data_IF_142810294749
#
_entry.id   IF_142810294749
#
_cell.length_a   1.000
_cell.length_b   1.000
_cell.length_c   1.000
_cell.angle_alpha   90.00
_cell.angle_beta   90.00
_cell.angle_gamma   90.00
#
_symmetry.space_group_name_H-M   'P 1'
#
loop_
_entity.id
_entity.type
_entity.pdbx_description
1 polymer ?
#
# COMPACT_ATOMS: atom_id res chain seq x y z
N UNK A 1 -9.31 -19.46 36.75
CA UNK A 1 -8.16 -19.85 35.79
C UNK A 1 -8.42 -19.83 34.72
N UNK A 2 -8.10 -19.15 33.65
CA UNK A 2 -7.88 -18.78 32.62
C UNK A 2 -6.78 -19.13 31.56
N UNK A 3 -7.04 -20.03 30.30
CA UNK A 3 -5.99 -21.04 29.15
C UNK A 3 -5.78 -20.03 28.50
N UNK A 4 -4.19 -19.35 28.60
CA UNK A 4 -4.08 -18.75 27.45
C UNK A 4 -3.02 -19.09 26.74
N UNK A 5 -2.46 -19.70 25.43
CA UNK A 5 -1.55 -20.50 24.77
C UNK A 5 -0.33 -19.32 24.70
N UNK A 6 0.74 -19.95 24.01
CA UNK A 6 1.19 -19.37 23.26
C UNK A 6 0.87 -18.99 21.83
N UNK A 7 0.15 -18.42 21.60
CA UNK A 7 -0.63 -18.44 20.13
C UNK A 7 0.84 -18.75 18.90
N UNK A 8 1.93 -18.12 19.15
CA UNK A 8 2.81 -18.23 18.15
C UNK A 8 3.61 -19.84 18.33
N UNK A 9 3.48 -20.79 19.51
CA UNK A 9 3.87 -21.92 19.60
C UNK A 9 2.58 -22.92 18.62
N UNK A 10 1.51 -22.05 18.74
CA UNK A 10 0.19 -23.11 17.72
C UNK A 10 0.43 -22.79 16.38
N UNK A 11 0.74 -21.90 15.81
CA UNK A 11 0.98 -21.43 14.68
C UNK A 11 2.42 -21.81 13.56
N UNK A 12 3.39 -22.38 15.12
CA UNK A 12 4.40 -22.90 13.87
C UNK A 12 3.80 -24.53 14.36
N UNK A 13 3.24 -25.07 14.73
CA UNK A 13 2.80 -26.15 15.09
C UNK A 13 1.48 -26.78 13.90
N UNK A 14 0.68 -25.56 13.95
CA UNK A 14 -0.10 -26.10 12.76
C UNK A 14 0.39 -25.88 11.31
N UNK A 15 1.49 -25.05 11.12
CA UNK A 15 2.19 -24.80 10.19
C UNK A 15 2.93 -26.24 9.35
N UNK A 16 3.77 -26.99 10.63
CA UNK A 16 4.48 -28.27 10.00
C UNK A 16 3.78 -28.98 9.74
N UNK A 17 2.26 -28.91 9.84
CA UNK A 17 1.34 -30.17 8.99
C UNK A 17 1.38 -30.11 7.77
N UNK A 18 1.54 -28.74 6.98
CA UNK A 18 1.18 -28.57 5.80
C UNK A 18 2.18 -28.42 5.19
N UNK A 19 2.63 -28.93 3.90
CA UNK A 19 3.65 -29.12 2.92
C UNK A 19 3.72 -28.00 2.52
N UNK A 20 5.03 -27.48 2.31
CA UNK A 20 5.75 -26.33 1.58
C UNK A 20 5.72 -26.30 0.10
N UNK A 21 5.34 -27.64 -0.25
CA UNK A 21 5.10 -27.73 -2.40
C UNK A 21 3.53 -27.86 -1.95
N UNK A 22 3.10 -27.57 -1.46
CA UNK A 22 1.24 -27.89 -1.32
C UNK A 22 1.30 -26.97 -2.86
N UNK A 23 -0.09 -26.67 -2.86
CA UNK A 23 -0.58 -25.87 -4.44
C UNK A 23 -0.87 -24.21 -3.70
N UNK A 24 -0.03 -23.61 -5.16
CA UNK A 24 -0.10 -21.83 -5.01
C UNK A 24 -1.22 -21.46 -4.12
N UNK A 25 -2.45 -21.75 -4.42
CA UNK A 25 -3.43 -21.17 -3.73
C UNK A 25 -3.63 -20.85 -2.10
N UNK A 26 -2.70 -22.56 -2.06
CA UNK A 26 -3.11 -22.45 -0.18
C UNK A 26 -1.60 -22.15 0.51
N UNK A 27 -0.29 -22.08 -0.15
CA UNK A 27 0.68 -21.14 0.06
C UNK A 27 0.79 -19.77 0.24
N UNK A 28 -0.12 -19.29 -0.73
CA UNK A 28 -0.15 -17.46 -0.34
C UNK A 28 -1.08 -17.52 0.69
N UNK A 29 -2.17 -18.53 0.75
CA UNK A 29 -3.19 -18.34 2.24
C UNK A 29 -2.47 -18.38 3.40
N UNK A 30 -1.63 -19.33 3.45
CA UNK A 30 -0.69 -19.46 4.88
C UNK A 30 -0.12 -18.29 4.66
N UNK A 31 0.33 -17.55 3.85
CA UNK A 31 1.39 -16.28 3.67
C UNK A 31 0.70 -15.45 4.63
N UNK A 32 -0.66 -15.45 3.51
CA UNK A 32 -1.67 -14.40 4.38
C UNK A 32 -2.31 -14.22 5.65
N UNK A 33 -2.56 -15.56 6.06
CA UNK A 33 -3.03 -15.96 7.42
C UNK A 33 -1.93 -15.74 8.53
N UNK A 34 -0.76 -15.44 8.30
CA UNK A 34 0.56 -15.31 9.04
C UNK A 34 0.70 -13.95 9.34
N UNK A 35 0.75 -12.86 8.05
CA UNK A 35 0.88 -11.53 7.82
C UNK A 35 0.24 -10.94 8.22
N UNK A 36 -1.42 -11.60 8.29
CA UNK A 36 -2.67 -11.05 9.25
C UNK A 36 -2.48 -10.70 10.90
N UNK A 37 -1.86 -11.80 11.29
CA UNK A 37 -1.38 -12.43 12.36
C UNK A 37 -0.14 -11.63 13.66
N UNK A 38 0.62 -11.93 12.62
CA UNK A 38 2.07 -11.48 13.32
C UNK A 38 2.73 -10.14 12.53
N UNK A 39 1.94 -9.43 11.58
CA UNK A 39 2.50 -9.05 10.71
C UNK A 39 3.28 -8.63 10.07
N UNK A 40 4.64 -7.81 9.80
CA UNK A 40 5.85 -8.40 8.63
C UNK A 40 6.59 -9.27 9.38
N UNK A 41 6.65 -9.22 10.74
CA UNK A 41 7.75 -10.42 11.32
C UNK A 41 7.69 -11.67 10.93
N UNK A 42 6.33 -12.46 10.63
CA UNK A 42 5.80 -13.88 10.23
C UNK A 42 6.53 -13.76 8.80
N UNK A 43 6.96 -12.94 8.49
CA UNK A 43 7.96 -13.38 6.84
C UNK A 43 8.87 -13.96 7.40
N UNK A 44 9.51 -14.02 8.62
CA UNK A 44 10.62 -14.77 8.60
C UNK A 44 10.25 -16.15 8.57
N UNK A 45 8.90 -16.40 9.63
CA UNK A 45 8.71 -17.67 9.86
C UNK A 45 8.17 -18.52 7.86
N UNK A 46 6.87 -17.76 7.16
CA UNK A 46 6.96 -17.81 6.01
C UNK A 46 8.11 -18.45 5.39
N UNK A 47 8.90 -17.93 5.28
CA UNK A 47 10.59 -18.00 4.61
C UNK A 47 10.34 -19.23 4.57
N UNK A 48 11.59 -19.42 5.76
CA UNK A 48 11.35 -20.36 6.10
C UNK A 48 10.74 -21.94 6.14
N UNK A 49 9.76 -21.92 6.41
CA UNK A 49 8.59 -23.00 5.80
C UNK A 49 8.72 -23.13 4.33
N UNK A 50 8.35 -21.63 3.86
CA UNK A 50 8.86 -21.94 2.01
C UNK A 50 9.94 -22.46 1.51
N UNK A 51 11.21 -22.30 2.31
CA UNK A 51 12.14 -22.74 1.28
C UNK A 51 12.59 -23.94 1.90
N UNK A 52 11.62 -25.05 2.32
CA UNK A 52 11.74 -26.30 2.57
C UNK A 52 11.39 -27.39 1.60
N UNK A 53 10.56 -26.21 0.67
CA UNK A 53 10.18 -27.15 -1.02
C UNK A 53 11.32 -26.99 -2.03
N UNK A 54 11.17 -27.51 -3.35
CA UNK A 54 12.46 -27.93 -3.79
C UNK A 54 12.16 -26.99 -4.74
N UNK A 55 10.56 -26.11 -4.61
CA UNK A 55 10.42 -25.27 -5.68
C UNK A 55 10.91 -23.90 -4.98
N UNK A 56 11.29 -23.81 -4.40
CA UNK A 56 11.51 -22.17 -3.52
C UNK A 56 11.60 -20.98 -4.33
N UNK A 57 11.94 -20.15 -4.36
CA UNK A 57 12.56 -18.77 -4.78
C UNK A 57 12.19 -17.34 -4.15
N UNK A 58 13.22 -17.15 -3.58
CA UNK A 58 13.40 -16.27 -2.65
C UNK A 58 12.95 -15.30 -2.41
N UNK A 59 12.82 -14.44 -4.95
CA UNK A 59 12.27 -13.17 -5.35
C UNK A 59 10.82 -13.90 -5.05
N UNK A 60 10.31 -14.96 -5.59
CA UNK A 60 8.66 -14.59 -5.46
C UNK A 60 8.08 -14.76 -3.91
N UNK A 61 8.80 -15.19 -3.22
CA UNK A 61 8.62 -15.45 -1.41
C UNK A 61 8.40 -14.18 -1.14
N UNK A 62 9.32 -12.88 -1.37
CA UNK A 62 9.13 -11.71 -1.04
C UNK A 62 8.33 -10.82 -1.76
N UNK A 63 8.20 -10.80 -2.96
CA UNK A 63 7.56 -10.51 -3.81
C UNK A 63 5.63 -10.81 -4.18
N UNK A 64 5.94 -11.62 -3.44
CA UNK A 64 4.26 -12.39 -2.78
C UNK A 64 3.88 -11.76 -1.97
N UNK A 65 4.97 -11.53 -0.55
CA UNK A 65 4.85 -11.80 0.55
C UNK A 65 4.29 -9.95 0.91
N UNK A 66 5.08 -9.28 -0.04
CA UNK A 66 4.68 -7.70 -0.43
C UNK A 66 3.30 -7.33 -0.93
N UNK A 67 2.98 -8.29 -1.93
CA UNK A 67 1.16 -8.06 -2.26
C UNK A 67 0.44 -8.31 -1.85
N UNK A 68 0.39 -8.93 -0.26
CA UNK A 68 -0.46 -9.47 0.46
C UNK A 68 -1.05 -8.23 1.39
N UNK A 69 -2.12 -8.04 0.98
CA UNK A 69 -2.92 -6.93 1.81
C UNK A 69 -3.45 -7.39 3.18
N UNK A 70 -3.35 -6.94 4.28
CA UNK A 70 -3.61 -7.11 5.82
C UNK A 70 -5.20 -7.50 6.11
N UNK A 71 -6.04 -6.76 5.35
CA UNK A 71 -7.18 -6.73 5.10
C UNK A 71 -8.04 -7.23 4.41
N UNK A 72 -7.60 -8.74 3.55
CA UNK A 72 -8.02 -9.15 2.29
C UNK A 72 -9.56 -10.65 3.07
N UNK A 73 -9.97 -10.38 4.30
CA UNK A 73 -10.61 -11.21 4.79
C UNK A 73 -10.10 -12.44 5.37
N UNK A 74 -9.07 -12.61 4.63
CA UNK A 74 -7.58 -13.88 5.65
C UNK A 74 -7.64 -13.75 6.51
N UNK A 75 -7.57 -14.66 7.80
CA UNK A 75 -7.63 -14.27 8.78
C UNK A 75 -6.44 -15.77 9.71
N UNK A 76 -5.67 -16.01 10.95
CA UNK A 76 -5.21 -16.95 11.10
C UNK A 76 -5.78 -18.30 10.80
N UNK A 77 -7.21 -18.18 11.16
CA UNK A 77 -8.24 -19.02 11.42
C UNK A 77 -7.79 -19.74 10.23
N UNK A 78 -7.05 -19.36 8.78
CA UNK A 78 -7.30 -19.74 7.44
C UNK A 78 -6.21 -20.95 7.88
N UNK A 79 -5.00 -20.09 8.41
CA UNK A 79 -4.21 -21.57 8.49
C UNK A 79 -4.68 -22.74 9.04
N UNK A 80 -4.97 -22.74 10.69
CA UNK A 80 -5.28 -23.58 11.01
C UNK A 80 -6.88 -24.67 10.54
N UNK A 81 -7.50 -23.76 9.59
CA UNK A 81 -8.04 -24.98 8.69
C UNK A 81 -8.00 -25.30 7.49
N UNK A 82 -6.82 -25.14 7.25
CA UNK A 82 -5.75 -25.72 6.36
C UNK A 82 -5.16 -26.86 6.71
N UNK A 83 -4.60 -26.75 7.94
CA UNK A 83 -3.88 -27.29 8.88
C UNK A 83 -4.45 -28.95 9.30
N UNK A 84 -5.82 -28.18 9.60
CA UNK A 84 -6.80 -29.65 9.77
C UNK A 84 -6.88 -30.26 8.55
N UNK A 85 -7.30 -30.23 7.45
CA UNK A 85 -6.85 -30.79 6.10
C UNK A 85 -5.77 -32.17 5.79
N UNK A 86 -4.24 -31.09 6.46
CA UNK A 86 -3.43 -32.37 6.46
C UNK A 86 -3.12 -33.03 7.53
N UNK A 87 -4.51 -32.98 8.64
CA UNK A 87 -4.10 -33.91 9.94
C UNK A 87 -3.93 -33.19 11.02
N UNK A 88 -3.93 -31.79 11.30
CA UNK A 88 -3.63 -31.40 12.58
C UNK A 88 -5.44 -31.33 13.33
N UNK A 89 -4.88 -31.97 14.57
CA UNK A 89 -6.02 -32.29 15.77
C UNK A 89 -5.83 -31.15 16.89
N UNK A 90 -6.50 -30.46 17.00
CA UNK A 90 -6.93 -29.46 17.55
C UNK A 90 -6.95 -30.04 19.43
N UNK A 91 -7.27 -31.60 19.31
CA UNK A 91 -7.31 -32.47 20.42
C UNK A 91 -6.54 -33.06 21.25
N UNK A 92 -5.25 -33.09 20.51
CA UNK A 92 -3.87 -33.94 21.16
C UNK A 92 -3.26 -32.90 22.02
N UNK A 93 -3.24 -33.14 23.02
CA UNK A 93 -2.49 -32.95 24.66
C UNK A 93 -1.34 -32.19 24.40
N UNK A 94 -0.51 -31.21 24.87
CA UNK A 94 0.06 -31.16 25.90
C UNK A 94 0.20 -29.68 26.45
N UNK A 95 -0.21 -28.59 27.18
CA UNK A 95 -0.47 -27.17 27.75
C UNK A 95 0.65 -27.07 28.03
N UNK A 96 2.05 -26.30 27.80
CA UNK A 96 2.78 -25.95 28.80
C UNK A 96 2.27 -24.34 29.22
N UNK A 97 2.38 -24.22 30.29
CA UNK A 97 1.60 -23.02 31.05
C UNK A 97 2.59 -22.26 30.63
N UNK A 98 2.67 -20.93 29.45
CA UNK A 98 3.12 -19.73 29.54
C UNK A 98 2.12 -18.59 30.87
N UNK A 99 3.15 -17.68 31.27
CA UNK A 99 3.16 -16.41 31.98
C UNK A 99 1.66 -15.81 31.88
N UNK A 100 0.84 -14.94 32.44
CA UNK A 100 -0.13 -13.77 31.65
C UNK A 100 0.70 -12.79 31.43
N UNK A 101 1.90 -12.67 32.40
CA UNK A 101 2.36 -11.49 32.26
C UNK A 101 3.50 -11.52 30.64
N UNK A 102 3.72 -12.34 30.11
CA UNK A 102 4.29 -12.62 29.00
C UNK A 102 3.61 -12.08 27.59
N UNK A 103 2.27 -12.81 28.06
CA UNK A 103 0.89 -12.16 26.64
C UNK A 103 0.75 -10.89 27.36
N UNK A 104 0.78 -10.23 28.25
CA UNK A 104 0.42 -9.22 27.96
C UNK A 104 1.49 -7.91 27.65
N UNK A 105 2.63 -8.46 27.80
CA UNK A 105 4.02 -7.58 27.40
C UNK A 105 4.00 -7.74 25.63
N UNK A 106 3.77 -9.07 25.43
CA UNK A 106 3.94 -9.11 23.71
C UNK A 106 2.60 -8.13 23.28
N UNK A 107 1.67 -8.40 23.73
CA UNK A 107 0.55 -7.20 23.26
C UNK A 107 0.65 -5.85 23.47
N UNK A 108 0.93 -5.40 24.49
CA UNK A 108 1.33 -3.53 24.64
C UNK A 108 2.86 -3.76 23.28
N UNK A 109 3.59 -4.66 23.21
CA UNK A 109 4.70 -4.41 22.26
C UNK A 109 4.32 -4.34 21.02
N UNK A 110 2.80 -5.00 20.37
CA UNK A 110 2.19 -5.26 19.30
C UNK A 110 1.61 -3.67 19.12
N UNK A 111 0.50 -3.17 20.29
CA UNK A 111 -0.45 -2.37 20.09
C UNK A 111 1.15 -0.72 19.90
N UNK A 112 2.14 -1.01 20.29
CA UNK A 112 3.05 0.15 20.46
C UNK A 112 3.50 0.33 19.43
N UNK A 113 3.89 -0.91 18.49
CA UNK A 113 4.63 -0.97 17.48
C UNK A 113 3.55 -0.51 16.12
N UNK A 114 2.08 -0.72 16.15
CA UNK A 114 0.44 -0.57 15.50
C UNK A 114 1.16 1.04 15.39
N UNK A 115 0.56 1.54 16.70
CA UNK A 115 1.23 3.03 17.20
C UNK A 115 2.02 3.83 16.33
N UNK A 116 3.49 3.62 16.17
CA UNK A 116 4.08 3.56 16.25
C UNK A 116 4.26 3.76 14.25
N UNK A 117 4.05 2.70 14.06
CA UNK A 117 3.82 2.63 12.16
C UNK A 117 2.55 3.77 11.90
N UNK A 118 1.69 3.97 12.51
CA UNK A 118 0.46 5.14 12.12
C UNK A 118 1.03 6.16 12.36
N UNK A 119 1.91 6.18 13.45
CA UNK A 119 2.70 7.38 13.57
C UNK A 119 3.32 8.15 12.69
N UNK A 120 4.16 7.16 12.22
CA UNK A 120 5.28 7.38 11.10
C UNK A 120 4.56 7.35 9.81
N UNK A 121 3.31 6.96 9.67
CA UNK A 121 2.24 6.92 8.42
C UNK A 121 2.18 8.56 8.55
N UNK A 122 1.56 8.88 9.08
CA UNK A 122 0.67 10.26 9.52
C UNK A 122 2.37 11.47 9.42
N UNK A 123 3.18 11.00 10.00
CA UNK A 123 4.01 12.12 9.42
C UNK A 123 4.61 12.19 8.13
N UNK A 124 4.81 11.26 7.35
CA UNK A 124 5.14 10.94 5.84
C UNK A 124 3.66 11.70 5.04
N UNK A 125 2.40 11.60 5.31
CA UNK A 125 1.60 11.61 4.98
C UNK A 125 1.61 13.32 5.11
N UNK A 126 1.84 14.08 5.70
CA UNK A 126 1.48 15.44 6.52
C UNK A 126 2.87 16.12 5.43
N UNK A 127 3.71 15.33 5.60
CA UNK A 127 5.08 15.75 4.89
C UNK A 127 4.83 15.69 3.03
N UNK A 128 4.03 15.08 2.88
CA UNK A 128 3.89 14.70 1.01
C UNK A 128 2.44 15.88 0.85
N UNK A 129 1.91 15.89 1.67
CA UNK A 129 0.81 17.41 1.90
C UNK A 129 1.51 18.49 1.15
N UNK A 130 2.75 18.86 2.05
CA UNK A 130 3.43 19.93 2.31
C UNK A 130 4.00 19.96 0.84
N UNK A 131 4.92 18.78 0.77
CA UNK A 131 6.00 18.79 -0.96
C UNK A 131 3.98 18.92 -2.02
N UNK A 132 3.19 18.71 -1.81
CA UNK A 132 1.93 18.61 -2.71
C UNK A 132 1.82 20.03 -3.04
N UNK A 133 1.91 20.97 -1.79
CA UNK A 133 2.02 22.24 -1.98
C UNK A 133 3.13 22.70 -2.55
N UNK A 134 4.13 22.69 -2.23
CA UNK A 134 5.08 23.37 -2.51
C UNK A 134 5.41 23.19 -3.71
N UNK A 135 5.19 21.84 -4.86
CA UNK A 135 5.01 21.64 -6.09
C UNK A 135 4.09 22.69 -6.66
N UNK A 136 2.70 22.63 -6.25
CA UNK A 136 1.73 23.39 -6.76
C UNK A 136 2.35 25.33 -6.89
N UNK A 137 2.91 26.00 -5.61
CA UNK A 137 3.36 26.86 -5.24
C UNK A 137 4.88 27.18 -6.96
N UNK A 138 5.28 26.72 -6.91
CA UNK A 138 6.56 26.42 -7.94
C UNK A 138 5.78 26.28 -9.16
N UNK A 139 5.47 25.61 -9.42
CA UNK A 139 4.36 24.85 -11.08
C UNK A 139 4.15 26.33 -11.31
N UNK A 140 3.78 26.60 -12.91
CA UNK A 140 3.11 27.16 -13.73
C UNK A 140 1.59 26.76 -14.06
N UNK A 141 0.48 27.65 -14.39
CA UNK A 141 -0.08 27.13 -14.74
C UNK A 141 -0.26 26.08 -16.42
N UNK A 142 -0.83 24.98 -16.56
CA UNK A 142 -0.48 24.63 -17.73
C UNK A 142 -0.91 25.14 -19.10
N UNK A 143 -0.08 25.14 -20.10
CA UNK A 143 0.08 25.85 -21.19
C UNK A 143 -0.95 24.96 -22.54
N UNK A 144 -2.07 24.89 -23.42
CA UNK A 144 -2.20 24.18 -24.62
C UNK A 144 -0.66 23.57 -24.91
N UNK A 145 -0.11 24.34 -25.24
CA UNK A 145 1.00 23.33 -25.98
C UNK A 145 2.01 22.34 -25.47
N UNK A 146 1.54 21.77 -24.21
CA UNK A 146 1.71 20.94 -23.68
C UNK A 146 1.82 19.92 -24.17
N UNK A 147 2.59 18.92 -24.73
CA UNK A 147 2.54 17.70 -25.98
C UNK A 147 1.22 16.38 -25.31
N UNK A 148 1.34 16.15 -23.82
CA UNK A 148 0.55 15.22 -23.61
C UNK A 148 -1.04 15.83 -24.29
N UNK A 149 -1.35 17.49 -23.72
CA UNK A 149 -2.95 17.96 -24.18
C UNK A 149 -2.46 17.99 -25.52
N UNK A 150 -1.72 18.09 -26.41
CA UNK A 150 -1.67 18.17 -27.80
C UNK A 150 -2.39 16.82 -28.42
N UNK A 151 -1.61 15.26 -28.03
CA UNK A 151 -2.19 14.12 -28.48
C UNK A 151 -3.10 13.48 -27.58
N UNK A 152 -3.82 14.43 -26.84
CA UNK A 152 -4.80 14.19 -26.31
C UNK A 152 -5.81 14.73 -26.90
N UNK A 153 -5.61 15.67 -27.84
CA UNK A 153 -6.59 16.82 -28.08
C UNK A 153 -7.87 17.54 -27.12
N UNK A 154 -7.31 18.10 -26.23
CA UNK A 154 -7.52 18.70 -25.00
C UNK A 154 -7.07 20.20 -24.39
N UNK A 155 -7.78 20.90 -23.52
CA UNK A 155 -6.61 22.27 -23.93
C UNK A 155 -7.02 22.06 -22.08
N UNK A 156 -5.82 22.96 -21.65
CA UNK A 156 -5.49 22.91 -20.31
C UNK A 156 -6.51 23.67 -19.96
N UNK A 157 -6.97 23.62 -18.28
CA UNK A 157 -7.94 24.57 -17.64
C UNK A 157 -7.12 25.21 -15.99
N UNK A 158 -7.30 25.99 -15.23
CA UNK A 158 -6.88 26.41 -14.53
C UNK A 158 -6.15 26.06 -13.30
N UNK A 159 -7.47 24.84 -12.74
CA UNK A 159 -6.15 23.99 -12.33
C UNK A 159 -5.36 22.82 -12.26
N UNK A 160 -5.02 23.17 -13.80
CA UNK A 160 -4.25 22.15 -14.24
C UNK A 160 -2.93 23.10 -13.88
N UNK A 161 -1.35 22.78 -13.16
CA UNK A 161 -0.56 22.92 -13.52
C UNK A 161 0.59 21.97 -14.28
N UNK A 162 1.65 23.14 -14.55
CA UNK A 162 3.01 21.93 -14.95
C UNK A 162 4.84 22.24 -14.55
N UNK A 163 5.30 21.72 -14.05
CA UNK A 163 6.51 22.16 -13.80
C UNK A 163 7.43 21.10 -15.07
N UNK A 164 8.82 21.75 -14.91
CA UNK A 164 10.15 21.03 -15.38
C UNK A 164 10.34 20.07 -14.44
N UNK A 165 10.74 18.60 -15.12
CA UNK A 165 11.22 17.60 -14.71
C UNK A 165 12.46 17.92 -13.90
N UNK A 166 13.60 18.77 -13.98
CA UNK A 166 14.87 18.86 -13.31
C UNK A 166 14.21 19.74 -11.95
N UNK A 167 13.71 20.41 -12.29
CA UNK A 167 12.86 21.11 -10.95
C UNK A 167 11.69 20.73 -9.98
N UNK A 168 11.02 19.29 -10.28
CA UNK A 168 10.24 18.85 -9.74
C UNK A 168 11.10 17.93 -8.87
N UNK A 169 12.46 17.21 -9.62
CA UNK A 169 13.27 16.41 -8.73
C UNK A 169 13.83 17.25 -7.74
N UNK A 170 14.48 18.76 -7.98
CA UNK A 170 14.89 19.01 -6.72
C UNK A 170 14.04 19.40 -5.21
N UNK A 171 13.02 19.95 -5.79
CA UNK A 171 11.69 19.89 -5.10
C UNK A 171 11.09 18.69 -3.80
N UNK A 172 11.28 17.20 -4.65
CA UNK A 172 10.75 16.10 -3.74
C UNK A 172 11.79 15.21 -3.54
N UNK A 173 12.99 15.73 -3.78
CA UNK A 173 14.53 14.83 -3.49
C UNK A 173 14.20 13.47 -4.67
N UNK A 174 13.38 12.72 -5.52
CA UNK A 174 13.50 12.00 -6.18
C UNK A 174 13.31 12.21 -7.64
N UNK A 175 13.55 11.62 -8.60
CA UNK A 175 12.49 11.24 -10.11
C UNK A 175 11.28 10.27 -9.88
N UNK A 176 10.42 10.98 -10.12
CA UNK A 176 9.17 9.81 -10.24
C UNK A 176 9.34 8.97 -11.57
N UNK A 177 8.55 7.95 -11.17
CA UNK A 177 8.46 6.74 -12.37
C UNK A 177 7.23 5.88 -12.65
N UNK A 178 7.48 5.68 -14.14
CA UNK A 178 6.13 4.58 -14.09
C UNK A 178 6.86 3.58 -14.89
N UNK A 179 6.57 2.27 -14.69
CA UNK A 179 6.95 1.13 -15.07
C UNK A 179 8.39 0.98 -15.24
N UNK A 180 8.87 1.68 -14.44
CA UNK A 180 10.95 1.59 -14.47
C UNK A 180 11.31 2.80 -15.35
N UNK A 181 10.55 3.37 -15.97
CA UNK A 181 11.21 4.56 -16.76
C UNK A 181 10.86 5.98 -16.16
N UNK A 182 11.39 7.10 -15.82
CA UNK A 182 11.25 7.92 -14.99
C UNK A 182 10.31 8.96 -15.59
N UNK A 183 10.01 10.11 -15.39
CA UNK A 183 9.29 11.51 -16.44
C UNK A 183 10.17 12.27 -16.58
N UNK A 184 10.18 12.59 -17.83
CA UNK A 184 10.95 13.68 -18.46
C UNK A 184 9.83 14.71 -18.67
N UNK A 185 10.60 16.08 -19.27
CA UNK A 185 10.30 17.13 -19.78
C UNK A 185 9.23 17.58 -19.25
N UNK A 186 8.33 18.35 -19.73
CA UNK A 186 6.84 19.53 -18.75
C UNK A 186 6.42 18.14 -17.91
N UNK A 187 6.11 17.87 -17.05
CA UNK A 187 5.27 17.30 -16.29
C UNK A 187 3.82 17.73 -15.64
N UNK A 188 2.79 17.88 -16.10
CA UNK A 188 1.23 17.83 -15.30
C UNK A 188 1.57 17.63 -14.07
N UNK A 189 0.62 18.70 -13.40
CA UNK A 189 0.38 18.32 -12.30
C UNK A 189 -1.14 18.87 -11.80
N UNK A 190 -1.75 17.54 -11.36
CA UNK A 190 -3.06 17.74 -11.02
C UNK A 190 -3.15 17.44 -9.56
N UNK A 191 -3.44 18.81 -9.07
CA UNK A 191 -3.66 18.54 -7.18
C UNK A 191 -5.21 17.65 -6.75
N UNK A 192 -4.48 16.85 -6.18
CA UNK A 192 -5.75 15.62 -5.63
C UNK A 192 -5.86 16.36 -4.03
N UNK A 193 -7.61 16.56 -3.98
CA UNK A 193 -8.28 17.42 -2.72
C UNK A 193 -8.63 16.35 -1.94
N UNK A 194 -8.57 16.16 -0.47
CA UNK A 194 -10.07 15.41 0.28
C UNK A 194 -10.58 16.33 1.09
N UNK A 195 -11.49 16.52 1.65
CA UNK A 195 -12.18 17.38 2.41
C UNK A 195 -12.06 18.44 2.14
N UNK A 196 -11.47 19.41 0.97
CA UNK A 196 -11.10 20.44 0.59
C UNK A 196 -9.65 20.95 0.92
N UNK A 197 -8.71 19.82 1.60
CA UNK A 197 -7.68 19.98 1.42
C UNK A 197 -6.69 19.13 0.29
N UNK A 198 -5.18 20.09 -0.09
CA UNK A 198 -4.45 19.19 -1.18
C UNK A 198 -3.77 18.14 -0.47
N UNK A 199 -3.86 17.08 -0.71
CA UNK A 199 -3.23 15.90 0.05
C UNK A 199 -1.87 14.98 -0.84
N UNK A 200 -1.97 15.72 -2.12
CA UNK A 200 -1.34 14.88 -2.89
C UNK A 200 -1.32 15.47 -4.43
N UNK A 201 -0.72 15.45 -5.52
CA UNK A 201 -0.53 15.43 -6.98
C UNK A 201 -0.61 14.15 -7.52
N UNK A 202 -1.33 14.18 -8.69
CA UNK A 202 -0.95 13.29 -9.30
C UNK A 202 -0.01 13.83 -10.75
N UNK A 203 0.61 13.51 -11.57
CA UNK A 203 2.15 13.52 -12.27
C UNK A 203 2.20 13.01 -13.44
N UNK A 204 2.03 13.52 -14.77
CA UNK A 204 1.82 13.14 -16.33
C UNK A 204 2.98 14.34 -17.02
N UNK A 205 4.01 12.84 -17.43
CA UNK A 205 5.01 13.64 -18.82
C UNK A 205 3.99 13.79 -20.25
N UNK A 206 5.03 14.33 -20.54
CA UNK A 206 4.88 14.29 -22.37
C UNK A 206 4.97 13.18 -22.86
N UNK A 207 4.79 12.33 -22.36
CA UNK A 207 4.62 10.68 -23.24
C UNK A 207 3.21 10.46 -22.43
N UNK A 208 2.96 10.28 -21.63
CA UNK A 208 1.58 10.24 -20.65
C UNK A 208 1.71 9.04 -20.07
N UNK A 209 3.03 9.35 -19.41
CA UNK A 209 3.58 8.35 -18.16
C UNK A 209 3.12 9.09 -17.18
N UNK A 210 2.20 8.21 -16.42
CA UNK A 210 1.81 8.79 -14.87
C UNK A 210 2.28 8.30 -13.60
N UNK A 211 2.71 9.13 -13.08
CA UNK A 211 3.22 8.98 -11.41
C UNK A 211 2.09 9.87 -10.58
N UNK A 212 2.23 8.94 -9.33
CA UNK A 212 1.80 9.67 -7.99
C UNK A 212 3.02 10.35 -6.90
N UNK A 213 2.71 11.17 -6.27
CA UNK A 213 3.66 11.64 -5.36
C UNK A 213 3.27 10.52 -3.82
N UNK A 214 4.77 10.11 -3.85
CA UNK A 214 5.02 9.32 -3.15
C UNK A 214 4.43 9.35 -1.25
N UNK A 215 4.20 8.89 -0.77
CA UNK A 215 3.35 8.55 0.34
C UNK A 215 2.23 9.56 0.41
N UNK A 216 1.91 10.45 -0.59
CA UNK A 216 0.76 11.18 -1.06
C UNK A 216 -0.55 10.15 -0.35
N UNK A 217 -1.98 11.00 -0.36
CA UNK A 217 -3.19 10.02 0.25
C UNK A 217 -3.97 10.74 -0.77
N UNK A 218 -4.20 9.49 -1.53
CA UNK A 218 -5.34 9.49 -2.91
C UNK A 218 -6.71 8.88 -2.76
N UNK A 219 -6.92 8.20 -1.65
CA UNK A 219 -8.32 7.34 -1.75
C UNK A 219 -9.00 8.40 -0.78
N UNK A 220 -9.96 8.19 -1.62
CA UNK A 220 -10.85 9.60 -0.90
C UNK A 220 -11.24 10.57 -1.40
N UNK A 221 -10.25 10.72 -2.44
CA UNK A 221 -9.66 12.28 -3.05
C UNK A 221 -9.69 12.83 -4.20
N UNK A 222 -9.83 13.80 -4.88
CA UNK A 222 -10.31 13.75 -6.36
C UNK A 222 -9.48 15.16 -6.80
N UNK A 223 -9.50 15.79 -8.12
CA UNK A 223 -8.98 16.69 -9.29
C UNK A 223 -10.24 17.10 -9.00
N UNK A 224 -10.59 18.26 -9.28
CA UNK A 224 -11.42 19.28 -10.06
C UNK A 224 -10.74 19.73 -11.07
N UNK A 225 -11.27 19.52 -12.58
CA UNK A 225 -10.90 20.14 -14.03
C UNK A 225 -11.54 22.03 -13.76
N UNK A 226 -12.51 21.97 -13.06
CA UNK A 226 -12.64 23.82 -12.59
C UNK A 226 -12.92 23.75 -11.29
N UNK A 227 -13.54 25.22 -10.74
CA UNK A 227 -14.04 25.70 -9.79
C UNK A 227 -15.57 24.75 -9.24
N UNK A 228 -15.16 24.09 -8.12
CA UNK A 228 -16.86 23.90 -7.55
C UNK A 228 -17.62 25.24 -7.44
N UNK A 229 -18.89 25.28 -7.87
CA UNK A 229 -20.18 26.10 -7.41
C UNK A 229 -20.57 25.18 -5.96
N UNK A 230 -20.77 26.89 -5.55
CA UNK A 230 -21.74 26.15 -3.75
C UNK A 230 -23.23 25.57 -4.61
N UNK A 231 -23.51 25.27 -5.49
CA UNK A 231 -24.45 24.39 -5.73
C UNK A 231 -23.95 24.16 -7.01
N UNK A 232 -24.50 22.92 -7.36
CA UNK A 232 -24.70 22.00 -8.74
C UNK A 232 -25.63 20.85 -8.99
N UNK A 233 -26.25 21.32 -9.84
CA UNK A 233 -27.14 20.36 -10.03
C UNK A 233 -27.18 18.82 -10.74
N UNK A 234 -25.65 18.98 -11.29
CA UNK A 234 -25.29 18.02 -11.91
C UNK A 234 -23.30 17.57 -11.51
N UNK A 235 -23.05 16.58 -11.49
CA UNK A 235 -21.27 16.44 -11.38
C UNK A 235 -21.32 15.45 -12.05
N UNK A 236 -19.44 15.25 -13.24
CA UNK A 236 -19.72 14.50 -14.16
C UNK A 236 -17.66 13.95 -13.57
N UNK A 237 -18.10 12.91 -13.28
CA UNK A 237 -16.76 12.17 -12.89
C UNK A 237 -16.23 11.05 -14.25
N UNK A 238 -15.05 11.80 -14.12
CA UNK A 238 -14.08 10.80 -15.27
C UNK A 238 -12.91 10.12 -14.75
N UNK A 239 -12.59 8.84 -14.90
CA UNK A 239 -11.61 8.49 -14.37
C UNK A 239 -9.98 8.87 -14.15
N UNK A 240 -9.69 9.77 -15.09
CA UNK A 240 -8.81 10.39 -15.64
C UNK A 240 -8.44 11.99 -16.35
N UNK A 241 -7.08 12.21 -15.85
CA UNK A 241 -7.56 14.08 -15.93
C UNK A 241 -7.62 14.26 -17.57
N UNK A 242 -7.40 13.73 -18.38
CA UNK A 242 -7.47 13.98 -19.91
C UNK A 242 -9.65 13.55 -20.40
N UNK A 243 -9.59 12.73 -19.69
CA UNK A 243 -11.34 12.37 -19.60
C UNK A 243 -12.07 13.33 -19.08
N UNK A 244 -11.87 13.97 -18.06
CA UNK A 244 -12.22 14.99 -17.33
C UNK A 244 -12.35 16.43 -17.88
N UNK A 245 -11.28 16.66 -18.85
CA UNK A 245 -11.30 17.71 -19.75
C UNK A 245 -12.19 17.22 -20.59
#
# INVERSE_FOLDING_TARGET
MSTVFDHHQRILEALSYIPPDCERDVWFRVAAALKNEEGEAAFETFDMWSKASPNYSAADTRDTWRSIRPDAGITIATLFAIAKRYGYNTRSKVGTVVDPKEVERRRVERDARVAQDAQQREVKRKHAASLALAIIEKAEPARDDHPYLLRKGVSAVDTLYEIDDTKLQKLIGYRPQCGGAHLEGRILIAPVTINGAITTVEMIDESGRKSALANGEKAGGCWFACALPEKSERILIAEGVATAL
#
